data_IF_317018401133
#
_entry.id   IF_317018401133
#
_cell.length_a   1.000
_cell.length_b   1.000
_cell.length_c   1.000
_cell.angle_alpha   90.00
_cell.angle_beta   90.00
_cell.angle_gamma   90.00
#
_symmetry.space_group_name_H-M   'P 1'
#
loop_
_entity.id
_entity.type
_entity.pdbx_description
1 polymer ?
#
# COMPACT_ATOMS: atom_id res chain seq x y z
N UNK A 1 -0.12 70.92 -25.06
CA UNK A 1 -0.98 69.94 -25.45
C UNK A 1 -2.23 70.13 -25.92
N UNK A 2 -2.75 68.95 -26.93
CA UNK A 2 -3.56 68.90 -27.83
C UNK A 2 -4.96 69.39 -27.06
N UNK A 3 -5.71 70.21 -27.50
CA UNK A 3 -7.10 70.54 -27.14
C UNK A 3 -7.72 69.70 -27.74
N UNK A 4 -8.84 68.20 -27.30
CA UNK A 4 -9.61 67.23 -27.60
C UNK A 4 -11.03 68.62 -27.83
N UNK A 5 -11.46 68.66 -28.89
CA UNK A 5 -13.06 69.14 -29.02
C UNK A 5 -13.92 68.08 -29.42
N UNK A 6 -15.04 67.88 -28.16
CA UNK A 6 -15.82 66.78 -28.51
C UNK A 6 -16.86 66.78 -26.74
N UNK A 7 -17.33 65.74 -27.08
CA UNK A 7 -17.71 64.68 -25.72
C UNK A 7 -16.48 63.96 -25.28
N UNK A 8 -15.55 63.65 -24.20
CA UNK A 8 -15.23 63.23 -23.59
C UNK A 8 -15.93 61.42 -23.49
N UNK A 9 -15.16 60.36 -24.08
CA UNK A 9 -16.23 59.27 -24.11
C UNK A 9 -15.49 58.62 -22.92
N UNK A 10 -15.64 56.74 -22.76
CA UNK A 10 -14.85 56.18 -21.90
C UNK A 10 -13.97 55.67 -22.59
N UNK A 11 -13.60 55.68 -24.22
CA UNK A 11 -12.28 54.92 -25.01
C UNK A 11 -11.25 56.03 -24.43
N UNK A 12 -11.31 57.30 -24.62
CA UNK A 12 -10.48 58.49 -24.46
C UNK A 12 -9.75 58.55 -23.21
N UNK A 13 -10.64 57.88 -22.18
CA UNK A 13 -10.06 57.94 -20.73
C UNK A 13 -9.37 56.49 -20.61
N UNK A 14 -9.25 55.46 -21.55
CA UNK A 14 -9.21 54.01 -21.05
C UNK A 14 -7.88 53.77 -20.57
N UNK A 15 -6.62 54.98 -21.13
CA UNK A 15 -5.75 54.96 -20.40
C UNK A 15 -5.44 55.49 -19.01
N UNK A 16 -6.88 55.75 -18.81
CA UNK A 16 -6.64 56.81 -17.28
C UNK A 16 -7.58 56.65 -16.04
N UNK A 17 -8.57 55.37 -16.52
CA UNK A 17 -8.98 54.98 -15.90
C UNK A 17 -8.30 54.03 -14.62
N UNK A 18 -8.44 54.25 -13.13
CA UNK A 18 -7.90 53.04 -12.64
C UNK A 18 -8.65 51.69 -12.49
N UNK A 19 -7.63 50.82 -13.01
CA UNK A 19 -8.25 49.36 -13.17
C UNK A 19 -8.84 48.85 -12.08
N UNK A 20 -9.51 48.37 -12.18
CA UNK A 20 -10.71 47.38 -11.43
C UNK A 20 -10.73 46.62 -10.74
N UNK A 21 -9.34 45.99 -10.68
CA UNK A 21 -9.10 44.58 -10.32
C UNK A 21 -9.81 43.96 -8.81
N UNK A 22 -9.90 42.89 -8.21
CA UNK A 22 -9.82 42.77 -7.06
C UNK A 22 -9.28 42.49 -6.62
N UNK A 23 -8.44 42.80 -5.27
CA UNK A 23 -7.72 42.91 -4.42
C UNK A 23 -7.64 41.23 -3.67
N UNK A 24 -8.30 41.15 -3.74
CA UNK A 24 -8.64 39.12 -2.76
C UNK A 24 -8.09 38.26 -3.77
N UNK A 25 -7.10 37.32 -3.83
CA UNK A 25 -6.59 36.12 -4.29
C UNK A 25 -7.41 35.16 -4.14
N UNK A 26 -8.18 34.60 -5.21
CA UNK A 26 -8.52 33.03 -5.22
C UNK A 26 -7.49 31.71 -4.61
N UNK A 27 -7.23 31.27 -3.90
CA UNK A 27 -6.70 30.08 -4.02
C UNK A 27 -7.57 29.11 -4.15
N UNK A 28 -6.98 27.88 -5.91
CA UNK A 28 -7.50 26.66 -5.97
C UNK A 28 -7.15 25.89 -4.94
N UNK A 29 -7.60 25.27 -4.11
CA UNK A 29 -7.66 23.94 -3.47
C UNK A 29 -7.05 24.36 -1.73
N UNK A 30 -7.33 25.62 -1.29
CA UNK A 30 -6.80 25.87 -0.20
C UNK A 30 -6.63 24.94 1.06
N UNK A 31 -7.84 24.47 1.26
CA UNK A 31 -7.94 23.52 2.13
C UNK A 31 -8.21 22.02 1.52
N UNK A 32 -8.03 20.99 2.92
CA UNK A 32 -8.26 19.82 2.13
C UNK A 32 -7.12 19.08 0.96
N UNK A 33 -6.38 19.90 -0.02
CA UNK A 33 -5.16 19.61 -0.71
C UNK A 33 -4.30 18.60 -0.27
N UNK A 34 -4.18 18.15 1.23
CA UNK A 34 -3.86 17.08 1.99
C UNK A 34 -4.35 16.14 2.55
N UNK A 35 -5.50 15.27 2.05
CA UNK A 35 -5.90 14.31 3.15
C UNK A 35 -5.24 13.72 4.19
N UNK A 36 -4.12 12.97 2.92
CA UNK A 36 -3.39 11.73 4.48
C UNK A 36 -2.51 12.69 5.13
N UNK A 37 -1.47 13.96 5.07
CA UNK A 37 -0.75 14.70 5.71
C UNK A 37 -1.57 14.56 6.93
N UNK A 38 -3.14 15.27 6.43
CA UNK A 38 -3.97 16.04 7.56
C UNK A 38 -4.89 15.17 8.23
N UNK A 39 -4.77 13.70 7.97
CA UNK A 39 -5.21 12.62 8.89
C UNK A 39 -4.00 12.54 9.68
N UNK A 40 -2.87 11.90 9.59
CA UNK A 40 -1.58 11.94 9.80
C UNK A 40 -1.49 12.90 11.29
N UNK A 41 -1.98 13.99 10.97
CA UNK A 41 -1.42 14.93 12.17
C UNK A 41 -2.65 14.56 12.74
N UNK A 42 -3.53 14.14 12.87
CA UNK A 42 -4.43 13.98 13.77
C UNK A 42 -4.33 12.57 14.94
N UNK A 43 -3.41 11.58 14.10
CA UNK A 43 -3.43 10.70 14.70
C UNK A 43 -1.84 10.71 15.75
N UNK A 44 -1.61 9.50 16.16
CA UNK A 44 -0.10 9.31 16.86
C UNK A 44 0.69 10.02 16.64
N UNK A 45 1.59 10.38 16.46
CA UNK A 45 3.23 11.35 15.96
C UNK A 45 4.43 10.26 16.78
N UNK A 46 5.26 10.09 16.30
CA UNK A 46 5.95 8.95 17.04
C UNK A 46 7.40 9.36 16.33
N UNK A 47 7.99 10.14 17.34
CA UNK A 47 9.30 10.46 16.71
C UNK A 47 10.24 9.82 16.66
N UNK A 48 11.37 10.17 16.37
CA UNK A 48 12.48 9.55 15.86
C UNK A 48 13.99 10.00 15.97
N UNK A 49 14.89 10.01 16.68
CA UNK A 49 16.14 9.62 16.76
C UNK A 49 17.48 9.47 15.98
N UNK A 50 17.33 8.67 14.98
CA UNK A 50 17.77 8.53 13.77
C UNK A 50 17.21 8.55 12.60
N UNK A 51 18.44 9.24 11.39
CA UNK A 51 17.49 9.17 10.24
C UNK A 51 17.14 8.01 9.69
N UNK A 52 17.61 6.22 10.14
CA UNK A 52 16.97 5.33 10.05
C UNK A 52 16.49 4.40 11.28
N UNK A 53 14.41 4.29 10.57
CA UNK A 53 14.46 3.73 12.06
C UNK A 53 13.48 2.43 11.51
N UNK A 54 13.22 1.56 12.11
CA UNK A 54 12.41 0.67 12.20
C UNK A 54 11.71 0.14 13.31
N UNK A 55 10.78 -1.01 12.96
CA UNK A 55 9.61 -1.46 13.25
C UNK A 55 9.37 -3.11 13.34
N UNK A 56 9.07 -3.40 14.62
CA UNK A 56 9.14 -4.72 14.49
C UNK A 56 7.56 -5.85 14.39
N UNK A 57 7.08 -6.62 13.58
CA UNK A 57 6.03 -7.22 12.54
C UNK A 57 5.82 -8.41 12.92
N UNK A 58 4.95 -8.89 14.05
CA UNK A 58 4.51 -10.25 13.63
C UNK A 58 3.16 -10.69 13.22
N UNK A 59 2.97 -11.58 12.33
CA UNK A 59 2.09 -12.20 11.82
C UNK A 59 2.21 -13.66 12.30
N UNK A 60 0.23 -13.71 12.94
CA UNK A 60 -0.47 -15.50 12.90
C UNK A 60 0.00 -15.97 12.02
N UNK A 61 0.69 -16.87 12.09
CA UNK A 61 0.77 -17.92 10.94
C UNK A 61 0.04 -19.22 11.16
N UNK A 62 -0.97 -19.42 9.53
CA UNK A 62 -1.05 -20.40 9.34
C UNK A 62 -0.22 -21.62 8.49
N UNK A 63 -0.12 -22.30 9.47
CA UNK A 63 0.96 -23.16 9.40
C UNK A 63 0.54 -23.87 8.12
N UNK A 64 0.83 -22.89 6.71
CA UNK A 64 0.51 -24.27 5.59
C UNK A 64 2.01 -23.97 4.81
N UNK A 65 1.55 -24.77 3.75
CA UNK A 65 3.00 -24.72 2.68
C UNK A 65 2.22 -25.25 1.12
N UNK A 66 2.48 -25.12 0.01
CA UNK A 66 2.63 -25.79 -1.42
C UNK A 66 2.85 -26.86 -1.34
N UNK A 67 2.29 -27.93 -2.21
CA UNK A 67 2.93 -28.79 -3.07
C UNK A 67 4.00 -28.43 -4.46
N UNK A 68 5.27 -28.85 -4.30
CA UNK A 68 6.12 -28.87 -5.49
C UNK A 68 6.22 -29.81 -6.41
N UNK A 69 6.41 -30.02 -7.44
CA UNK A 69 6.74 -30.81 -8.71
C UNK A 69 8.25 -31.45 -8.40
N UNK A 70 8.88 -32.64 -7.68
CA UNK A 70 9.96 -33.00 -7.53
C UNK A 70 10.13 -33.87 -9.04
N UNK A 71 10.75 -33.25 -9.98
CA UNK A 71 11.12 -34.80 -11.26
C UNK A 71 10.22 -34.72 -12.09
N UNK A 72 8.86 -35.42 -11.23
CA UNK A 72 7.76 -36.52 -11.62
C UNK A 72 6.41 -36.32 -11.11
N UNK A 73 6.67 -36.01 -9.49
CA UNK A 73 4.99 -35.61 -9.07
C UNK A 73 5.29 -35.03 -7.54
N UNK A 74 4.47 -34.38 -7.05
CA UNK A 74 4.21 -34.54 -5.48
C UNK A 74 4.16 -34.85 -4.58
N UNK A 75 4.02 -36.47 -4.99
CA UNK A 75 4.27 -37.41 -3.89
C UNK A 75 5.11 -39.04 -4.61
N UNK A 76 6.12 -39.61 -3.75
CA UNK A 76 6.60 -40.44 -3.53
C UNK A 76 6.45 -41.45 -2.68
N UNK A 77 7.01 -42.73 -2.79
CA UNK A 77 6.83 -43.69 -1.91
C UNK A 77 7.96 -42.86 -0.73
N UNK A 78 8.39 -44.11 0.35
CA UNK A 78 8.96 -43.68 1.75
C UNK A 78 10.62 -43.69 0.97
N UNK A 79 10.87 -44.46 0.13
CA UNK A 79 11.59 -44.35 -0.36
C UNK A 79 12.14 -43.25 -1.50
N UNK A 80 11.85 -43.00 -1.64
CA UNK A 80 11.52 -41.04 -2.75
C UNK A 80 11.70 -41.45 -4.50
N UNK A 81 10.98 -42.98 -4.32
CA UNK A 81 10.90 -43.21 -6.15
C UNK A 81 9.24 -42.55 -5.82
N UNK A 82 8.82 -41.68 -7.07
CA UNK A 82 7.86 -41.24 -7.40
C UNK A 82 6.37 -42.09 -7.68
N UNK A 83 4.93 -41.85 -7.38
CA UNK A 83 4.11 -42.40 -7.53
C UNK A 83 3.74 -42.06 -8.79
N UNK A 84 2.78 -43.28 -9.26
CA UNK A 84 2.38 -42.95 -10.72
C UNK A 84 1.39 -42.11 -10.78
N UNK A 85 1.18 -41.73 -12.18
CA UNK A 85 -0.71 -40.61 -11.91
C UNK A 85 -1.93 -41.82 -11.74
N UNK A 86 -1.67 -42.76 -10.79
CA UNK A 86 -2.80 -43.72 -10.77
C UNK A 86 -2.20 -44.34 -9.62
N UNK A 87 -2.17 -43.48 -8.39
CA UNK A 87 -1.83 -44.84 -7.37
C UNK A 87 -2.80 -44.40 -6.14
N UNK A 88 -3.16 -45.49 -5.01
CA UNK A 88 -3.67 -45.76 -4.03
C UNK A 88 -3.11 -44.75 -2.95
N UNK A 89 -3.85 -43.78 -2.12
CA UNK A 89 -3.37 -43.34 -0.89
C UNK A 89 -3.75 -44.34 0.16
N UNK A 90 -3.45 -45.11 0.92
CA UNK A 90 -3.69 -46.40 1.55
C UNK A 90 -3.20 -45.81 2.88
N UNK A 91 -4.65 -45.99 3.71
CA UNK A 91 -4.98 -45.83 5.15
C UNK A 91 -3.27 -46.95 5.65
N UNK A 92 -2.55 -46.25 6.57
CA UNK A 92 -1.73 -46.63 7.33
C UNK A 92 -0.07 -46.53 6.39
N UNK A 93 -0.04 -46.60 5.04
CA UNK A 93 1.19 -46.61 4.67
C UNK A 93 1.62 -45.02 4.51
N UNK A 94 2.46 -45.01 4.75
CA UNK A 94 3.68 -43.62 4.64
C UNK A 94 4.15 -43.68 3.12
N UNK A 95 4.08 -41.96 2.78
CA UNK A 95 4.69 -41.76 1.47
C UNK A 95 5.29 -39.87 2.00
N UNK A 96 6.14 -39.58 0.82
CA UNK A 96 6.75 -38.44 0.82
C UNK A 96 5.62 -37.42 0.15
N UNK A 97 5.70 -36.12 0.82
CA UNK A 97 5.00 -35.29 0.20
C UNK A 97 5.88 -34.15 -0.29
N UNK A 98 5.84 -34.20 -1.13
CA UNK A 98 7.27 -32.42 -1.62
C UNK A 98 6.14 -31.16 -1.09
N UNK A 99 6.79 -30.41 -0.74
CA UNK A 99 6.52 -29.25 0.40
C UNK A 99 7.80 -27.98 -0.15
N UNK A 100 6.77 -27.09 -0.43
CA UNK A 100 8.20 -25.90 -0.44
C UNK A 100 8.57 -25.44 1.02
N UNK A 101 8.01 -25.21 1.80
CA UNK A 101 8.46 -24.89 3.41
C UNK A 101 8.20 -26.39 4.06
N UNK A 102 9.13 -27.35 4.52
CA UNK A 102 9.06 -28.33 5.32
C UNK A 102 9.23 -27.80 6.95
N UNK A 103 9.43 -26.80 7.13
CA UNK A 103 9.49 -25.87 8.40
C UNK A 103 8.05 -25.61 9.10
N UNK A 104 7.22 -25.50 8.39
CA UNK A 104 6.21 -25.53 9.07
C UNK A 104 5.52 -26.98 9.63
N UNK A 105 6.00 -28.07 9.18
CA UNK A 105 5.70 -28.77 9.65
C UNK A 105 5.32 -29.72 10.61
N UNK A 106 5.03 -30.60 11.96
CA UNK A 106 6.36 -31.11 12.88
C UNK A 106 5.15 -32.61 13.03
N UNK A 107 6.60 -33.27 13.59
CA UNK A 107 5.74 -34.92 13.40
C UNK A 107 5.24 -34.74 14.72
N UNK A 108 4.20 -35.80 13.84
CA UNK A 108 2.62 -35.46 14.52
C UNK A 108 1.27 -35.19 14.63
N UNK A 109 1.76 -33.82 13.91
CA UNK A 109 1.36 -32.94 12.85
C UNK A 109 0.03 -33.73 12.14
N UNK A 110 -1.04 -33.52 12.23
CA UNK A 110 -2.10 -33.98 10.96
C UNK A 110 -2.63 -32.97 10.06
N UNK A 111 -1.71 -33.66 8.85
CA UNK A 111 -1.82 -32.70 7.79
C UNK A 111 -3.30 -32.68 6.72
N UNK A 112 -3.37 -31.54 6.04
CA UNK A 112 -4.91 -31.85 5.01
C UNK A 112 -4.47 -31.09 3.70
N UNK A 113 -4.41 -31.99 2.75
CA UNK A 113 -3.83 -31.63 1.26
C UNK A 113 -4.86 -31.56 0.46
N UNK A 114 -5.43 -30.46 0.07
CA UNK A 114 -6.34 -29.97 -0.82
C UNK A 114 -6.60 -29.95 -2.29
N UNK A 115 -7.54 -30.34 -2.77
CA UNK A 115 -8.17 -30.30 -3.98
C UNK A 115 -7.01 -31.30 -5.36
N UNK A 116 -6.39 -32.13 -4.56
CA UNK A 116 -5.72 -33.27 -5.13
C UNK A 116 -6.80 -33.52 -6.17
N UNK A 117 -5.88 -33.60 -7.71
CA UNK A 117 -7.12 -34.14 -9.09
C UNK A 117 -6.48 -35.76 -8.72
N UNK A 118 -8.23 -36.17 -9.60
CA UNK A 118 -8.04 -37.74 -9.87
C UNK A 118 -7.70 -37.94 -11.12
N UNK A 119 -6.51 -39.11 -10.49
CA UNK A 119 -5.55 -39.49 -12.03
C UNK A 119 -6.83 -39.23 -13.62
N UNK A 120 -7.60 -40.25 -13.41
CA UNK A 120 -8.69 -40.60 -14.57
C UNK A 120 -9.42 -39.17 -14.82
N UNK A 121 -9.38 -38.13 -13.93
CA UNK A 121 -10.60 -36.88 -14.20
C UNK A 121 -10.15 -36.11 -13.30
N UNK A 122 -9.43 -35.21 -14.11
CA UNK A 122 -9.19 -34.42 -12.70
C UNK A 122 -10.09 -32.78 -12.92
N UNK A 123 -10.89 -32.85 -13.13
CA UNK A 123 -11.92 -32.43 -12.38
C UNK A 123 -12.65 -32.46 -11.32
N UNK A 124 -12.06 -34.30 -10.98
CA UNK A 124 -12.83 -34.57 -9.31
C UNK A 124 -11.72 -34.56 -8.46
N UNK A 125 -11.46 -33.53 -7.32
CA UNK A 125 -10.97 -33.20 -6.76
C UNK A 125 -11.10 -33.90 -5.35
N UNK A 126 -9.90 -34.49 -4.70
CA UNK A 126 -9.88 -35.30 -3.34
C UNK A 126 -8.90 -34.87 -2.91
N UNK A 127 -9.47 -34.97 -1.30
CA UNK A 127 -9.26 -34.31 -0.10
C UNK A 127 -8.40 -35.42 0.53
N UNK A 128 -6.60 -35.49 0.63
CA UNK A 128 -6.36 -36.01 1.19
C UNK A 128 -5.43 -35.93 2.88
N UNK A 129 -5.55 -36.63 3.57
CA UNK A 129 -5.39 -36.58 5.34
C UNK A 129 -4.39 -37.55 6.00
N UNK A 130 -3.13 -37.35 6.23
CA UNK A 130 -2.57 -38.05 7.10
C UNK A 130 -1.79 -37.12 8.47
N UNK A 131 -0.83 -38.26 9.02
CA UNK A 131 -0.26 -37.90 10.30
C UNK A 131 1.22 -37.77 9.76
N UNK A 132 2.12 -36.49 10.19
CA UNK A 132 3.23 -36.25 9.37
C UNK A 132 4.08 -37.70 10.94
N UNK A 133 5.15 -37.86 10.02
CA UNK A 133 5.95 -39.26 10.70
C UNK A 133 7.65 -38.68 10.74
N UNK A 134 7.51 -37.90 10.13
CA UNK A 134 9.31 -37.17 9.86
C UNK A 134 9.03 -36.09 8.62
N UNK A 135 10.30 -35.42 9.00
CA UNK A 135 10.54 -34.02 8.30
C UNK A 135 11.36 -33.51 7.63
N UNK A 136 11.84 -33.97 6.23
CA UNK A 136 12.97 -33.45 5.84
C UNK A 136 13.03 -32.80 4.59
N UNK A 137 14.33 -31.85 4.44
CA UNK A 137 14.93 -30.59 3.43
C UNK A 137 13.54 -31.16 2.36
N UNK A 138 12.70 -30.48 2.25
CA UNK A 138 12.24 -30.18 0.61
C UNK A 138 11.11 -31.48 0.88
N UNK A 139 10.87 -32.12 1.73
CA UNK A 139 9.79 -33.16 1.66
C UNK A 139 9.37 -33.37 3.48
N UNK A 140 8.19 -34.18 3.55
CA UNK A 140 7.54 -34.09 4.67
C UNK A 140 7.36 -35.54 4.49
N UNK A 141 7.29 -36.66 5.51
CA UNK A 141 6.85 -38.10 5.53
C UNK A 141 5.22 -38.37 6.38
N UNK A 142 4.41 -38.52 5.33
CA UNK A 142 2.71 -38.78 5.82
C UNK A 142 2.50 -39.55 5.83
N UNK A 143 1.59 -40.14 6.64
CA UNK A 143 0.92 -41.82 7.41
C UNK A 143 0.05 -41.30 6.98
N UNK A 144 -0.96 -42.00 6.12
CA UNK A 144 -2.18 -41.91 5.42
C UNK A 144 -3.22 -42.24 6.54
N UNK A 145 -4.00 -41.78 7.09
CA UNK A 145 -5.18 -41.89 8.06
C UNK A 145 -6.67 -42.56 7.21
N UNK A 146 -7.09 -42.06 5.70
CA UNK A 146 -8.04 -42.54 4.90
C UNK A 146 -7.26 -43.20 3.49
N UNK A 147 -8.46 -43.92 3.03
CA UNK A 147 -7.96 -45.06 1.65
C UNK A 147 -8.67 -43.74 1.20
N UNK A 148 -7.89 -43.35 -0.54
CA UNK A 148 -8.51 -42.82 -1.85
C UNK A 148 -7.61 -43.26 -2.89
N UNK A 149 -8.43 -44.29 -3.77
CA UNK A 149 -7.78 -44.70 -4.95
C UNK A 149 -7.85 -44.07 -6.03
N UNK A 150 -7.01 -43.62 -7.05
CA UNK A 150 -7.38 -43.60 -8.20
C UNK A 150 -6.54 -41.38 -7.76
N UNK A 151 -5.97 -41.50 -7.06
CA UNK A 151 -4.67 -40.05 -6.87
C UNK A 151 -3.85 -39.71 -7.76
N UNK A 152 -4.31 -38.67 -8.24
CA UNK A 152 -2.71 -38.35 -9.52
C UNK A 152 -1.91 -38.14 -8.43
N UNK A 153 -0.61 -37.92 -9.05
CA UNK A 153 0.92 -37.47 -8.61
C UNK A 153 1.73 -36.64 -9.98
N UNK A 154 0.91 -36.56 -11.15
CA UNK A 154 1.20 -35.47 -12.33
C UNK A 154 1.63 -34.48 -12.12
N UNK A 155 1.73 -33.74 -12.72
CA UNK A 155 2.32 -32.72 -12.69
C UNK A 155 1.16 -31.16 -12.46
N UNK A 156 0.06 -31.53 -12.69
CA UNK A 156 -1.37 -31.36 -11.81
C UNK A 156 -1.70 -31.09 -10.36
N UNK A 157 -0.48 -31.83 -9.63
CA UNK A 157 -0.32 -31.92 -8.50
C UNK A 157 0.54 -30.74 -7.83
N UNK A 158 1.22 -29.60 -8.68
CA UNK A 158 2.02 -28.79 -8.28
C UNK A 158 0.70 -27.91 -7.65
N UNK A 159 1.68 -26.94 -6.66
CA UNK A 159 0.67 -25.44 -6.19
C UNK A 159 -0.47 -25.82 -5.14
N UNK A 160 -0.92 -27.68 -4.53
CA UNK A 160 -1.96 -27.68 -3.73
C UNK A 160 -1.76 -27.17 -2.40
N UNK A 161 -2.37 -26.83 -1.63
CA UNK A 161 -2.54 -26.23 -0.20
C UNK A 161 -1.98 -27.47 0.43
N UNK A 162 -1.21 -27.36 1.45
CA UNK A 162 -1.18 -28.41 2.20
C UNK A 162 -1.23 -27.69 4.02
N UNK A 163 -2.13 -27.98 4.56
CA UNK A 163 -2.26 -27.14 5.98
C UNK A 163 -2.20 -28.58 7.26
N UNK A 164 -1.94 -27.59 8.27
CA UNK A 164 -1.89 -28.30 9.73
C UNK A 164 -3.62 -28.34 9.78
N UNK A 165 -3.93 -29.33 10.40
CA UNK A 165 -5.33 -29.27 10.60
C UNK A 165 -5.24 -29.44 12.28
N UNK A 166 -4.53 -29.99 12.77
CA UNK A 166 -4.72 -30.62 14.38
C UNK A 166 -3.29 -31.66 14.51
N UNK A 167 -2.96 -31.37 16.12
CA UNK A 167 -1.75 -32.55 16.24
C UNK A 167 -2.12 -33.76 16.96
N UNK A 168 -1.91 -34.71 16.90
CA UNK A 168 -2.75 -36.02 17.92
C UNK A 168 -1.00 -36.27 18.58
N UNK A 169 -1.11 -36.30 19.87
CA UNK A 169 -0.28 -36.84 20.63
C UNK A 169 -0.43 -38.38 21.53
N UNK A 170 0.27 -39.41 21.00
CA UNK A 170 0.17 -40.49 22.19
C UNK A 170 -0.32 -40.60 23.34
N UNK A 171 -0.91 -41.16 24.37
CA UNK A 171 -1.09 -41.94 25.56
C UNK A 171 0.19 -41.76 26.01
N UNK A 172 0.12 -41.43 27.01
CA UNK A 172 1.99 -40.98 27.97
C UNK A 172 2.97 -40.45 26.91
N UNK A 173 2.70 -39.77 26.13
CA UNK A 173 3.96 -39.45 25.17
C UNK A 173 4.50 -38.25 25.86
N UNK A 174 5.69 -37.98 25.08
CA UNK A 174 6.57 -36.73 25.58
C UNK A 174 5.89 -35.47 25.50
N UNK A 175 5.92 -34.67 25.83
CA UNK A 175 5.32 -33.23 24.87
C UNK A 175 6.79 -32.80 23.63
N UNK A 176 6.00 -32.55 22.45
CA UNK A 176 6.68 -32.15 21.62
C UNK A 176 7.62 -31.00 21.33
N UNK A 177 8.54 -30.85 20.11
CA UNK A 177 9.74 -29.95 20.44
C UNK A 177 8.66 -28.80 19.79
N UNK A 178 9.02 -27.37 20.88
CA UNK A 178 8.37 -26.34 20.89
C UNK A 178 8.11 -25.49 19.19
N UNK A 179 7.85 -25.17 18.44
CA UNK A 179 7.91 -23.64 17.63
C UNK A 179 7.92 -22.44 17.80
N UNK A 180 8.53 -21.93 17.02
CA UNK A 180 8.57 -20.13 17.39
C UNK A 180 8.82 -19.21 16.66
N UNK A 181 8.21 -18.52 16.40
CA UNK A 181 8.58 -17.40 14.98
C UNK A 181 9.04 -16.09 15.87
N UNK A 182 10.01 -15.40 14.98
CA UNK A 182 10.35 -14.41 15.13
C UNK A 182 9.80 -12.93 14.52
N UNK A 183 9.85 -12.01 15.52
CA UNK A 183 9.08 -10.82 14.37
C UNK A 183 9.89 -10.21 13.62
N UNK A 184 9.54 -9.67 12.57
CA UNK A 184 10.34 -9.18 11.70
C UNK A 184 10.84 -7.84 11.10
N UNK A 185 11.72 -7.45 11.38
CA UNK A 185 12.10 -5.82 11.18
C UNK A 185 12.18 -5.21 9.77
N UNK A 186 11.28 -4.48 10.10
CA UNK A 186 10.74 -3.38 8.68
C UNK A 186 11.90 -2.29 9.22
N UNK A 187 12.49 -1.55 8.03
CA UNK A 187 13.05 -0.33 8.20
C UNK A 187 12.50 0.91 7.42
N UNK A 188 12.43 2.38 7.32
CA UNK A 188 12.60 2.91 6.60
C UNK A 188 13.12 4.31 7.32
N UNK A 189 13.51 5.17 6.00
CA UNK A 189 14.29 6.49 6.25
C UNK A 189 13.21 7.53 6.52
N UNK A 190 13.95 8.74 7.46
CA UNK A 190 13.66 10.00 7.00
C UNK A 190 13.99 10.77 6.24
N UNK A 191 13.53 11.59 5.37
CA UNK A 191 13.61 12.34 4.03
C UNK A 191 13.51 14.03 4.33
N UNK A 192 14.97 14.83 4.24
CA UNK A 192 14.59 16.25 4.43
C UNK A 192 13.77 16.75 3.44
N UNK A 193 13.27 17.32 3.50
CA UNK A 193 12.28 18.14 2.54
C UNK A 193 12.45 20.05 2.94
N UNK A 194 13.06 20.60 1.62
CA UNK A 194 13.36 22.00 1.84
C UNK A 194 12.81 22.31 0.79
N UNK A 195 11.89 23.53 1.19
CA UNK A 195 11.37 24.20 0.14
C UNK A 195 11.49 25.72 0.95
N UNK A 196 12.97 26.62 -0.04
CA UNK A 196 13.59 28.07 -0.23
C UNK A 196 12.62 28.74 -0.67
N UNK A 197 12.53 30.01 -0.69
CA UNK A 197 12.16 31.24 -0.99
C UNK A 197 13.00 32.52 -0.67
N UNK A 198 13.03 33.30 -1.50
CA UNK A 198 14.05 34.41 -1.40
C UNK A 198 13.91 35.71 -2.00
N UNK A 199 14.01 37.06 -1.80
CA UNK A 199 13.23 38.27 -1.98
C UNK A 199 14.57 39.28 -1.79
N UNK A 200 14.56 39.93 -3.01
CA UNK A 200 15.15 41.15 -3.01
C UNK A 200 14.80 42.40 -2.00
N UNK A 201 15.71 43.08 -1.45
CA UNK A 201 15.52 44.40 -0.83
C UNK A 201 14.50 44.98 -1.20
N UNK A 202 14.41 45.13 -2.64
CA UNK A 202 13.47 46.31 -3.31
C UNK A 202 12.01 45.50 -2.86
N UNK A 203 12.05 43.94 -3.83
CA UNK A 203 11.07 43.33 -3.78
C UNK A 203 9.78 43.12 -2.46
N UNK A 204 10.89 43.35 -1.30
CA UNK A 204 10.15 43.29 0.15
C UNK A 204 9.60 44.62 0.03
N UNK A 205 9.90 45.84 -0.35
CA UNK A 205 9.75 46.99 -0.25
C UNK A 205 8.19 47.56 -0.92
N UNK A 206 8.01 46.96 -2.16
CA UNK A 206 7.35 46.70 -3.32
C UNK A 206 6.00 46.32 -2.86
N UNK A 207 4.70 47.03 -2.57
CA UNK A 207 3.68 47.13 -2.10
C UNK A 207 2.79 46.11 -3.55
N UNK A 208 2.12 45.00 -3.38
CA UNK A 208 1.38 43.75 -4.14
C UNK A 208 -0.27 44.67 -4.83
N UNK A 209 -0.08 44.84 -5.62
CA UNK A 209 -1.43 45.39 -6.23
C UNK A 209 -2.70 44.93 -5.71
N UNK A 210 -2.34 43.82 -5.74
CA UNK A 210 -3.58 42.33 -5.76
C UNK A 210 -3.74 42.16 -3.85
N UNK A 211 -3.12 41.95 -3.30
CA UNK A 211 -2.37 41.54 -1.96
C UNK A 211 -2.13 42.71 -1.21
N UNK A 212 -3.14 42.93 -0.39
CA UNK A 212 -2.51 44.26 1.19
C UNK A 212 -1.45 43.51 2.28
N UNK A 213 -1.27 42.19 2.33
CA UNK A 213 -1.21 41.29 3.46
C UNK A 213 0.47 41.19 3.23
N UNK A 214 1.10 41.92 1.94
CA UNK A 214 2.49 42.09 1.45
C UNK A 214 3.36 40.46 0.93
N UNK A 215 4.22 41.11 -0.02
CA UNK A 215 5.04 39.86 -1.07
C UNK A 215 4.96 38.85 -0.08
N UNK A 216 5.32 39.30 0.71
CA UNK A 216 6.42 38.15 1.94
C UNK A 216 5.01 37.00 2.24
N UNK A 217 3.96 37.35 3.06
CA UNK A 217 3.41 36.51 3.65
C UNK A 217 2.69 35.69 2.47
N UNK A 218 2.20 36.39 1.18
CA UNK A 218 1.58 35.47 0.17
C UNK A 218 2.76 34.62 -0.55
N UNK A 219 3.44 34.86 -0.33
CA UNK A 219 4.82 33.83 -1.38
C UNK A 219 5.68 32.85 -0.10
N UNK A 220 5.33 33.07 1.41
CA UNK A 220 5.33 32.15 2.07
C UNK A 220 4.45 30.79 2.19
N UNK A 221 2.93 31.33 2.18
CA UNK A 221 2.02 31.24 2.15
C UNK A 221 2.21 30.01 0.86
N UNK A 222 2.53 30.50 -0.33
CA UNK A 222 2.17 29.54 -1.70
C UNK A 222 3.35 28.11 -1.34
N UNK A 223 4.58 28.96 -0.75
CA UNK A 223 5.79 27.54 -0.63
C UNK A 223 5.20 26.53 0.62
N UNK A 224 5.12 27.14 1.64
CA UNK A 224 4.21 26.12 2.65
C UNK A 224 3.32 25.13 1.63
N UNK A 225 1.99 25.44 0.97
CA UNK A 225 1.29 24.33 0.23
C UNK A 225 2.29 24.12 -0.65
N UNK A 226 3.26 24.31 -1.33
CA UNK A 226 4.15 23.61 -1.86
C UNK A 226 4.76 22.31 -1.17
N UNK A 227 5.14 22.56 -0.17
CA UNK A 227 5.83 22.21 0.78
C UNK A 227 5.57 20.51 1.31
N UNK A 228 3.70 21.11 1.67
CA UNK A 228 2.92 20.27 2.09
C UNK A 228 2.64 19.22 0.78
N UNK A 229 2.66 19.74 -0.33
CA UNK A 229 2.22 18.77 -1.57
C UNK A 229 3.57 17.71 -1.73
N UNK A 230 4.39 18.20 -1.70
CA UNK A 230 5.95 17.34 -2.13
C UNK A 230 5.76 16.19 -1.20
N UNK A 231 5.25 16.64 0.93
CA UNK A 231 5.39 15.68 1.36
C UNK A 231 3.78 14.46 1.49
N UNK A 232 3.29 15.04 0.72
CA UNK A 232 1.70 14.51 0.47
C UNK A 232 1.99 13.38 -0.45
N UNK A 233 2.99 13.75 -1.54
CA UNK A 233 2.98 12.93 -2.70
C UNK A 233 4.30 11.60 -2.53
N UNK A 234 5.34 12.19 -1.47
CA UNK A 234 6.06 11.28 -0.89
C UNK A 234 5.49 10.42 0.04
N UNK A 235 4.68 10.87 0.98
CA UNK A 235 3.98 9.45 1.20
C UNK A 235 3.44 8.75 0.49
N UNK A 236 2.82 8.91 -0.39
CA UNK A 236 2.26 7.65 -1.52
C UNK A 236 2.98 6.81 -2.23
N UNK A 237 4.00 7.95 -2.97
CA UNK A 237 5.02 7.39 -4.46
C UNK A 237 6.10 7.38 -3.95
N UNK A 238 6.99 7.38 -2.41
CA UNK A 238 7.90 8.02 -2.09
C UNK A 238 9.00 6.65 -2.07
N UNK A 239 10.03 6.63 -3.13
CA UNK A 239 11.06 5.03 -2.76
C UNK A 239 12.32 5.23 -1.59
N UNK A 240 12.10 4.55 -1.09
CA UNK A 240 13.22 4.36 -0.12
C UNK A 240 14.49 3.50 -0.49
N UNK A 241 15.06 4.71 -0.19
CA UNK A 241 16.66 4.37 -1.24
C UNK A 241 17.86 5.47 -0.24
N UNK A 242 19.07 5.13 -0.22
CA UNK A 242 20.20 5.83 0.53
C UNK A 242 21.29 5.99 -0.71
N UNK A 243 21.73 7.21 -0.78
CA UNK A 243 22.32 8.00 -2.09
C UNK A 243 23.35 8.73 -1.16
N UNK A 244 24.81 8.87 -1.94
CA UNK A 244 25.44 9.47 -1.99
C UNK A 244 25.78 10.79 -2.66
N UNK A 245 25.97 11.91 -2.49
CA UNK A 245 25.63 13.27 -3.36
C UNK A 245 26.67 14.63 -3.06
N UNK A 246 27.00 14.61 -3.88
CA UNK A 246 28.45 15.64 -3.43
C UNK A 246 27.67 17.02 -3.25
N UNK A 247 28.19 17.88 -1.95
CA UNK A 247 27.57 18.94 -1.41
C UNK A 247 28.07 19.85 -2.37
N UNK A 248 27.70 21.38 -1.87
CA UNK A 248 28.12 22.22 -2.71
C UNK A 248 29.90 22.77 -2.19
N UNK A 249 30.23 22.23 -0.90
CA UNK A 249 31.54 22.10 -0.53
C UNK A 249 32.26 20.89 -1.18
N UNK A 250 32.13 20.31 -1.94
CA UNK A 250 32.40 19.16 -2.90
C UNK A 250 32.88 17.78 -1.94
N UNK A 251 32.54 17.75 -1.06
CA UNK A 251 32.17 16.91 0.15
C UNK A 251 31.19 15.36 -0.38
N UNK A 252 31.03 14.32 -0.27
CA UNK A 252 30.33 13.27 -0.25
C UNK A 252 29.26 13.21 0.92
N UNK A 253 28.26 13.41 1.04
CA UNK A 253 26.89 13.50 1.88
C UNK A 253 25.87 12.39 1.63
N UNK A 254 25.47 11.71 2.89
CA UNK A 254 24.27 10.93 2.59
C UNK A 254 23.22 11.96 2.24
N UNK A 255 22.20 11.22 1.12
CA UNK A 255 21.07 11.67 0.75
C UNK A 255 19.73 10.69 1.19
N UNK A 256 19.11 10.72 1.94
CA UNK A 256 18.36 9.51 2.46
C UNK A 256 16.65 10.14 2.42
N UNK A 257 16.20 9.16 1.75
CA UNK A 257 14.81 9.21 0.40
C UNK A 257 13.78 7.79 1.41
N UNK A 258 12.63 8.45 1.87
CA UNK A 258 11.51 7.86 2.41
C UNK A 258 10.73 6.87 1.74
N UNK A 259 10.72 5.68 1.83
CA UNK A 259 9.48 4.75 1.77
C UNK A 259 8.70 5.52 1.59
N UNK A 260 7.30 5.42 0.35
CA UNK A 260 6.16 5.59 0.79
C UNK A 260 5.03 4.26 0.24
N UNK A 261 3.64 4.41 0.87
CA UNK A 261 2.95 3.31 0.20
C UNK A 261 3.01 2.50 -0.90
N UNK A 262 3.40 2.95 -1.93
CA UNK A 262 3.42 2.14 -2.90
C UNK A 262 4.64 1.46 -2.83
N UNK A 263 5.72 1.67 -2.31
CA UNK A 263 6.86 1.07 -2.40
C UNK A 263 6.94 0.26 -1.38
N UNK A 264 6.33 0.14 -0.26
CA UNK A 264 6.15 -0.96 0.60
C UNK A 264 5.17 -1.94 0.07
N UNK A 265 3.83 -1.91 -0.62
CA UNK A 265 2.62 -2.76 -0.95
C UNK A 265 3.68 -3.23 -2.24
N UNK A 266 4.62 -2.83 -3.12
CA UNK A 266 5.53 -3.74 -3.93
C UNK A 266 6.82 -4.73 -3.38
N UNK A 267 7.12 -4.17 -2.33
CA UNK A 267 8.00 -4.89 -1.42
C UNK A 267 7.38 -6.01 -0.83
N UNK A 268 6.13 -6.07 -0.13
CA UNK A 268 5.34 -7.06 0.23
C UNK A 268 4.87 -8.45 -1.08
N UNK A 269 4.28 -7.40 -2.21
CA UNK A 269 4.81 -8.33 -3.66
C UNK A 269 5.42 -8.99 -3.80
N UNK A 270 6.86 -8.57 -4.29
CA UNK A 270 8.37 -9.15 -4.44
C UNK A 270 8.15 -10.63 -3.60
N UNK A 271 8.16 -10.31 -1.99
CA UNK A 271 8.04 -11.31 -0.96
C UNK A 271 10.06 -11.94 -0.87
N UNK A 272 10.14 -12.90 -0.14
CA UNK A 272 11.75 -13.07 -0.09
C UNK A 272 11.92 -14.30 -1.25
N UNK A 273 12.11 -13.19 -2.15
CA UNK A 273 12.67 -14.19 -3.76
C UNK A 273 14.38 -14.38 -3.68
N UNK A 274 14.82 -13.78 -2.70
CA UNK A 274 16.15 -13.59 -2.89
C UNK A 274 17.04 -12.29 -4.17
N UNK A 275 15.74 -11.85 -4.77
CA UNK A 275 16.26 -10.92 -6.05
C UNK A 275 15.82 -9.77 -5.44
N UNK A 276 16.09 -9.09 -4.09
CA UNK A 276 16.20 -7.89 -4.30
C UNK A 276 15.11 -7.14 -2.60
N UNK A 277 14.41 -8.04 -2.86
CA UNK A 277 13.05 -7.81 -1.36
C UNK A 277 14.10 -7.62 -0.37
N UNK A 278 13.28 -6.03 0.37
CA UNK A 278 14.07 -5.76 1.69
C UNK A 278 13.67 -6.40 3.02
N UNK A 279 12.43 -7.31 3.01
CA UNK A 279 12.06 -7.21 3.80
C UNK A 279 11.02 -9.01 3.37
N UNK A 280 11.35 -9.96 4.39
CA UNK A 280 10.44 -11.20 4.38
C UNK A 280 9.30 -11.12 4.90
N UNK A 281 8.24 -10.26 4.13
CA UNK A 281 7.08 -10.63 4.36
C UNK A 281 6.43 -11.81 3.88
N UNK A 282 6.45 -12.31 3.24
CA UNK A 282 6.07 -13.17 2.84
C UNK A 282 6.81 -14.96 2.42
N UNK A 283 6.79 -15.17 3.93
CA UNK A 283 7.83 -16.76 3.66
C UNK A 283 7.21 -17.69 2.31
N UNK A 284 8.04 -18.13 1.76
CA UNK A 284 8.30 -19.19 0.34
C UNK A 284 7.33 -18.39 -0.73
N UNK A 285 6.67 -17.32 -0.62
CA UNK A 285 5.97 -16.47 -1.63
C UNK A 285 6.74 -16.31 -3.07
N UNK A 286 5.93 -16.61 -4.08
CA UNK A 286 6.40 -16.82 -5.29
C UNK A 286 6.50 -14.79 -5.48
N UNK A 287 7.74 -14.21 -6.00
CA UNK A 287 7.44 -13.09 -6.85
C UNK A 287 6.00 -12.83 -7.77
N UNK A 288 4.96 -11.62 -6.91
CA UNK A 288 4.01 -11.35 -7.76
C UNK A 288 4.02 -9.65 -8.27
N UNK A 289 5.26 -9.35 -8.13
CA UNK A 289 5.24 -7.90 -8.79
C UNK A 289 5.00 -7.93 -9.79
N UNK A 290 5.72 -8.27 -10.74
CA UNK A 290 5.29 -7.93 -12.28
C UNK A 290 3.74 -8.95 -12.84
N UNK A 291 3.36 -9.57 -12.40
CA UNK A 291 1.99 -10.28 -12.42
C UNK A 291 0.88 -8.90 -13.03
N UNK A 292 0.10 -9.39 -13.71
CA UNK A 292 -1.25 -8.26 -14.24
C UNK A 292 -1.76 -8.72 -14.03
N UNK A 293 -2.14 -10.58 -13.64
CA UNK A 293 -3.50 -11.19 -13.95
C UNK A 293 -3.62 -10.91 -12.40
N UNK A 294 -4.11 -9.85 -11.04
CA UNK A 294 -4.49 -10.13 -9.83
C UNK A 294 -5.60 -10.96 -9.43
N UNK A 295 -6.40 -11.39 -10.35
CA UNK A 295 -7.02 -12.60 -9.90
C UNK A 295 -6.63 -13.46 -9.39
N UNK A 296 -5.82 -14.44 -10.26
CA UNK A 296 -5.39 -15.03 -10.42
C UNK A 296 -4.21 -15.26 -8.91
N UNK A 297 -3.61 -13.92 -8.79
CA UNK A 297 -2.60 -13.93 -7.37
C UNK A 297 -2.96 -13.26 -6.40
N UNK A 298 -3.51 -13.76 -5.26
CA UNK A 298 -4.24 -13.43 -4.29
C UNK A 298 -3.54 -12.55 -3.14
N UNK A 299 -1.53 -12.57 -3.38
CA UNK A 299 -0.71 -11.66 -3.10
C UNK A 299 -0.84 -10.61 -3.19
N UNK A 300 -1.18 -10.07 -4.55
CA UNK A 300 -1.00 -8.70 -5.18
C UNK A 300 -2.15 -7.87 -4.17
N UNK A 301 -0.85 -6.72 -4.47
CA UNK A 301 -1.87 -5.53 -3.42
C UNK A 301 -1.53 -4.47 -4.46
N UNK A 302 -1.08 -4.39 -5.45
CA UNK A 302 -1.30 -2.96 -6.76
C UNK A 302 -1.99 -3.66 -7.96
N UNK A 303 -2.86 -2.90 -7.76
CA UNK A 303 -3.79 -3.67 -9.05
C UNK A 303 -4.21 -2.93 -10.29
N UNK A 304 -3.65 -3.72 -11.08
CA UNK A 304 -3.70 -3.01 -12.43
C UNK A 304 -5.02 -2.98 -13.31
N UNK A 305 -6.10 -2.34 -12.90
CA UNK A 305 -6.84 -2.49 -13.88
C UNK A 305 -7.05 -2.28 -15.07
N UNK A 306 -6.31 -1.13 -15.28
CA UNK A 306 -6.27 -0.29 -16.87
C UNK A 306 -7.38 0.12 -17.66
N UNK A 307 -8.68 0.02 -16.99
CA UNK A 307 -9.81 -0.20 -17.26
C UNK A 307 -11.11 -0.21 -16.81
N UNK A 308 -11.89 -0.84 -17.18
CA UNK A 308 -13.37 -1.28 -16.44
C UNK A 308 -13.36 -2.60 -16.05
N UNK A 309 -13.68 -2.54 -14.50
CA UNK A 309 -13.65 -3.70 -13.74
C UNK A 309 -15.51 -4.29 -14.18
N UNK A 310 -15.97 -5.52 -14.38
CA UNK A 310 -17.09 -6.75 -13.79
C UNK A 310 -17.41 -5.83 -12.70
N UNK A 311 -18.98 -6.58 -12.19
CA UNK A 311 -19.24 -6.80 -11.04
C UNK A 311 -18.46 -7.85 -10.35
N UNK A 312 -18.43 -9.02 -10.35
CA UNK A 312 -17.80 -10.15 -9.70
C UNK A 312 -16.45 -9.55 -9.43
N UNK A 313 -15.26 -8.91 -10.61
CA UNK A 313 -14.10 -8.52 -10.32
C UNK A 313 -14.40 -7.32 -9.05
N UNK A 314 -15.07 -6.73 -9.32
CA UNK A 314 -15.08 -5.27 -8.44
C UNK A 314 -15.30 -6.05 -6.88
N UNK A 315 -16.28 -6.87 -6.44
CA UNK A 315 -17.00 -7.71 -5.48
C UNK A 315 -15.59 -8.43 -5.22
N UNK A 316 -14.58 -8.95 -5.90
CA UNK A 316 -13.38 -9.53 -5.45
C UNK A 316 -12.39 -8.77 -5.21
N UNK A 317 -12.34 -7.36 -5.54
CA UNK A 317 -11.78 -6.53 -5.63
C UNK A 317 -11.77 -5.93 -3.74
N UNK A 318 -13.01 -6.04 -3.64
CA UNK A 318 -13.50 -5.23 -2.22
C UNK A 318 -13.27 -6.37 -1.34
N UNK A 319 -13.63 -7.80 -1.61
CA UNK A 319 -13.31 -8.93 -0.67
C UNK A 319 -11.75 -8.83 -0.05
N UNK A 320 -10.66 -8.53 -1.35
CA UNK A 320 -9.43 -8.90 -0.99
C UNK A 320 -9.15 -7.65 -0.48
N UNK A 321 -9.60 -6.07 -0.13
CA UNK A 321 -9.40 -5.11 0.47
C UNK A 321 -9.67 -5.52 1.97
N UNK A 322 -10.80 -6.24 2.13
CA UNK A 322 -11.41 -6.51 3.61
C UNK A 322 -10.59 -7.88 4.40
N UNK A 323 -9.63 -8.76 3.47
CA UNK A 323 -9.71 -9.88 3.51
C UNK A 323 -8.62 -10.25 5.16
N UNK A 324 -7.72 -9.16 5.25
CA UNK A 324 -6.84 -9.25 5.88
C UNK A 324 -7.08 -7.45 6.51
N UNK A 325 -6.96 -7.21 7.96
CA UNK A 325 -7.57 -6.18 8.82
C UNK A 325 -6.43 -6.78 10.09
N UNK A 326 -6.30 -5.66 10.80
CA UNK A 326 -5.42 -5.48 11.81
C UNK A 326 -6.68 -5.21 12.93
N UNK A 327 -7.65 -4.81 13.03
CA UNK A 327 -8.42 -4.64 14.09
C UNK A 327 -9.93 -5.30 13.20
N UNK A 328 -10.59 -5.70 15.29
CA UNK A 328 -12.20 -5.98 14.57
C UNK A 328 -13.15 -4.70 13.89
N UNK A 329 -12.34 -3.85 13.47
CA UNK A 329 -13.07 -2.56 13.12
C UNK A 329 -12.88 -2.98 11.46
N UNK A 330 -13.62 -3.42 10.87
CA UNK A 330 -13.37 -3.82 9.48
C UNK A 330 -14.31 -1.80 8.42
N UNK A 331 -12.93 -0.99 8.84
CA UNK A 331 -13.04 0.48 8.42
C UNK A 331 -11.78 0.85 7.77
N UNK A 332 -11.82 0.94 6.29
CA UNK A 332 -11.05 1.57 5.58
C UNK A 332 -11.10 2.96 4.66
N UNK A 333 -10.13 3.71 4.86
CA UNK A 333 -9.93 4.86 4.22
C UNK A 333 -9.66 4.44 2.75
N UNK A 334 -10.71 5.05 1.85
CA UNK A 334 -10.56 5.07 0.28
C UNK A 334 -9.96 6.54 -0.08
N UNK A 335 -9.12 6.63 -0.33
CA UNK A 335 -8.23 8.03 -1.04
C UNK A 335 -8.07 7.59 -2.51
N UNK A 336 -8.73 8.34 -3.32
CA UNK A 336 -9.24 8.30 -4.65
C UNK A 336 -9.48 9.16 -5.67
N UNK A 337 -9.28 9.27 -6.51
CA UNK A 337 -9.09 10.55 -7.63
C UNK A 337 -11.18 10.02 -8.20
N UNK A 338 -11.35 11.44 -8.95
CA UNK A 338 -12.72 12.16 -9.05
C UNK A 338 -13.31 10.61 -10.43
N UNK A 339 -12.10 9.76 -11.06
CA UNK A 339 -12.21 8.98 -12.24
C UNK A 339 -13.00 7.79 -11.35
N UNK A 340 -12.46 7.46 -10.23
CA UNK A 340 -12.79 6.06 -9.68
C UNK A 340 -14.37 6.52 -9.13
N UNK A 341 -14.64 7.69 -8.23
CA UNK A 341 -15.65 7.91 -7.60
C UNK A 341 -17.53 8.60 -8.52
N UNK A 342 -16.58 8.74 -10.16
CA UNK A 342 -17.53 8.47 -10.66
C UNK A 342 -18.02 6.70 -11.63
N UNK A 343 -16.89 6.12 -11.54
CA UNK A 343 -17.28 4.81 -11.69
C UNK A 343 -17.61 4.67 -10.71
N UNK A 344 -17.43 4.43 -9.61
CA UNK A 344 -18.58 3.90 -8.03
C UNK A 344 -19.87 4.33 -8.07
N UNK A 345 -20.25 5.72 -8.58
CA UNK A 345 -21.42 6.50 -8.70
C UNK A 345 -22.29 5.73 -9.44
N UNK A 346 -22.06 5.35 -10.53
CA UNK A 346 -22.30 4.81 -12.00
C UNK A 346 -22.76 3.70 -11.54
N UNK A 347 -21.87 2.53 -10.86
CA UNK A 347 -22.27 1.41 -10.54
C UNK A 347 -23.55 1.05 -9.56
N UNK A 348 -23.44 2.19 -8.93
CA UNK A 348 -24.29 2.27 -7.70
C UNK A 348 -25.91 2.65 -7.96
N UNK A 349 -25.95 3.37 -9.19
CA UNK A 349 -27.13 3.85 -9.68
C UNK A 349 -27.76 2.74 -10.70
N UNK A 350 -27.02 2.23 -11.00
CA UNK A 350 -27.45 1.18 -11.97
C UNK A 350 -27.59 -0.34 -11.86
N UNK A 351 -27.09 -0.20 -10.18
CA UNK A 351 -27.83 -1.59 -9.62
C UNK A 351 -28.80 -1.25 -9.09
N UNK A 352 -29.50 0.20 -8.77
CA UNK A 352 -30.74 0.11 -7.54
C UNK A 352 -30.30 -0.08 -6.71
N UNK A 353 -29.30 -0.03 -6.24
CA UNK A 353 -28.33 -0.46 -4.59
C UNK A 353 -28.51 1.33 -4.25
N UNK A 354 -29.57 1.40 -3.45
CA UNK A 354 -29.93 2.02 -2.82
C UNK A 354 -29.02 2.34 -1.78
N UNK A 355 -27.84 3.42 -2.07
CA UNK A 355 -27.00 3.63 -1.30
C UNK A 355 -27.96 4.62 -0.13
N UNK A 356 -28.90 4.37 0.57
CA UNK A 356 -28.89 4.96 1.61
C UNK A 356 -27.69 5.93 2.59
N UNK A 357 -26.61 5.44 2.72
CA UNK A 357 -25.50 5.77 3.37
C UNK A 357 -24.91 6.67 2.55
N UNK A 358 -25.06 6.96 1.36
CA UNK A 358 -23.65 7.78 0.70
C UNK A 358 -23.86 9.29 0.85
N UNK A 359 -25.33 9.11 1.71
CA UNK A 359 -25.84 10.63 1.61
C UNK A 359 -25.16 11.02 3.12
N UNK A 360 -24.88 10.42 3.97
CA UNK A 360 -24.66 10.84 5.42
C UNK A 360 -23.15 11.05 5.08
N UNK A 361 -22.84 12.67 5.08
CA UNK A 361 -21.52 13.12 5.22
C UNK A 361 -21.54 12.95 6.90
N UNK A 362 -20.39 11.73 6.94
CA UNK A 362 -19.99 12.00 8.18
C UNK A 362 -18.49 12.94 8.47
N UNK A 363 -18.77 13.86 9.38
CA UNK A 363 -17.40 14.84 9.42
C UNK A 363 -16.50 13.91 10.38
N UNK A 364 -16.18 12.82 9.79
CA UNK A 364 -14.51 12.00 10.67
C UNK A 364 -13.77 12.36 10.38
N UNK A 365 -12.65 13.14 11.39
CA UNK A 365 -11.46 13.95 11.38
C UNK A 365 -11.57 15.38 10.88
N UNK A 366 -12.86 15.73 10.63
CA UNK A 366 -12.56 17.57 10.15
C UNK A 366 -12.93 16.64 8.78
N UNK A 367 -13.15 16.30 8.25
CA UNK A 367 -13.03 15.66 6.97
C UNK A 367 -14.04 15.06 6.34
N UNK A 368 -14.76 15.85 5.39
CA UNK A 368 -15.95 15.29 4.56
C UNK A 368 -16.16 14.26 3.53
N UNK A 369 -16.38 13.10 4.46
CA UNK A 369 -16.03 11.67 3.62
C UNK A 369 -17.71 11.01 3.49
N UNK A 370 -17.51 10.13 2.41
CA UNK A 370 -19.10 9.13 1.88
C UNK A 370 -18.65 8.19 2.29
N UNK A 371 -19.29 7.82 3.44
CA UNK A 371 -19.34 6.10 3.99
C UNK A 371 -19.97 5.18 3.17
N UNK A 372 -19.66 4.23 2.91
CA UNK A 372 -20.24 3.01 1.95
C UNK A 372 -19.88 1.87 2.70
N UNK A 373 -21.25 0.86 2.88
CA UNK A 373 -20.95 0.13 3.68
C UNK A 373 -21.25 -1.32 2.61
N UNK A 374 -20.30 -2.44 2.88
CA UNK A 374 -20.50 -3.51 2.09
C UNK A 374 -20.49 -4.84 2.93
N UNK A 375 -20.80 -5.99 2.47
CA UNK A 375 -20.93 -6.89 3.33
C UNK A 375 -19.44 -7.42 4.13
N UNK A 376 -18.28 -7.09 3.51
CA UNK A 376 -17.44 -7.05 3.86
C UNK A 376 -16.85 -6.14 4.85
N UNK A 377 -17.20 -5.07 5.22
CA UNK A 377 -16.68 -4.05 5.89
C UNK A 377 -16.97 -2.48 5.11
N UNK A 378 -16.61 -1.23 6.03
CA UNK A 378 -17.28 -0.21 5.46
C UNK A 378 -15.96 0.35 4.60
N UNK A 379 -16.34 1.30 3.83
CA UNK A 379 -15.08 2.71 2.82
C UNK A 379 -15.16 3.63 3.23
N UNK A 380 -14.91 4.37 3.57
CA UNK A 380 -14.86 5.82 3.71
C UNK A 380 -14.45 6.49 2.86
N UNK A 381 -14.88 6.82 1.67
CA UNK A 381 -14.15 7.72 0.31
C UNK A 381 -13.95 9.23 0.56
N UNK A 382 -12.79 9.28 -0.02
CA UNK A 382 -12.09 10.65 0.09
C UNK A 382 -11.51 11.05 -1.00
N UNK A 383 -12.39 12.20 -1.86
CA UNK A 383 -11.18 12.74 -3.07
C UNK A 383 -10.44 13.43 -2.74
N UNK A 384 -9.09 12.76 -3.75
CA UNK A 384 -7.93 13.58 -3.22
C UNK A 384 -7.62 14.84 -4.33
N UNK A 385 -7.57 16.49 -3.75
CA UNK A 385 -7.82 17.30 -5.21
C UNK A 385 -6.02 16.87 -6.17
N UNK A 386 -5.01 16.56 -5.10
CA UNK A 386 -3.85 16.19 -6.32
C UNK A 386 -4.36 15.40 -7.13
N UNK A 387 -4.31 14.40 -6.98
CA UNK A 387 -4.82 13.49 -7.92
C UNK A 387 -6.04 13.38 -9.21
N UNK A 388 -7.02 14.46 -8.45
CA UNK A 388 -7.83 15.22 -9.87
C UNK A 388 -7.21 16.26 -10.51
N UNK A 389 -6.09 17.08 -10.01
CA UNK A 389 -5.35 17.87 -10.89
C UNK A 389 -4.56 17.38 -12.10
N UNK A 390 -4.40 15.89 -11.98
CA UNK A 390 -3.52 15.23 -12.91
C UNK A 390 -4.34 13.65 -13.32
N UNK A 391 -4.30 14.08 -15.02
CA UNK A 391 -4.82 12.52 -15.60
C UNK A 391 -4.19 11.23 -15.56
N UNK A 392 -3.20 11.26 -15.26
CA UNK A 392 -2.26 9.87 -15.12
C UNK A 392 -2.62 8.95 -13.10
N UNK A 393 -3.51 10.46 -12.45
CA UNK A 393 -4.13 9.83 -11.04
C UNK A 393 -5.58 9.44 -10.69
N UNK A 394 -6.16 10.53 -11.91
CA UNK A 394 -7.97 10.81 -11.43
C UNK A 394 -8.29 9.03 -11.70
N UNK A 395 -7.71 8.28 -12.28
CA UNK A 395 -8.52 6.89 -12.04
C UNK A 395 -7.70 5.85 -10.86
N UNK A 396 -6.78 6.06 -10.60
CA UNK A 396 -6.35 5.74 -9.40
C UNK A 396 -6.52 5.66 -7.47
N UNK A 397 -6.96 4.25 -6.87
CA UNK A 397 -6.94 4.86 -5.78
C UNK A 397 -6.89 3.88 -4.79
N UNK A 398 -5.80 4.65 -3.47
CA UNK A 398 -5.51 3.73 -1.83
C UNK A 398 -6.49 3.51 -1.39
N UNK A 399 -6.91 2.41 -1.16
CA UNK A 399 -7.74 1.85 0.28
C UNK A 399 -6.77 1.92 1.47
N UNK A 400 -6.82 2.08 2.35
CA UNK A 400 -6.32 2.31 3.71
C UNK A 400 -6.56 2.28 4.79
N UNK A 401 -5.70 1.18 5.57
CA UNK A 401 -6.09 1.05 6.88
C UNK A 401 -5.07 2.12 7.58
N UNK A 402 -5.79 2.78 8.37
CA UNK A 402 -5.26 4.54 8.48
C UNK A 402 -4.39 4.33 9.89
N UNK A 403 -5.12 2.72 11.05
CA UNK A 403 -3.83 2.47 12.03
C UNK A 403 -2.88 1.94 12.11
N UNK A 404 -3.04 1.34 10.80
CA UNK A 404 -1.33 0.93 10.12
C UNK A 404 -0.50 1.86 9.93
N UNK A 405 -0.95 3.31 9.63
CA UNK A 405 -0.04 4.59 8.92
C UNK A 405 0.20 5.29 9.81
N UNK A 406 1.57 5.18 10.40
CA UNK A 406 2.19 6.26 11.45
C UNK A 406 3.25 7.34 10.69
N UNK A 407 3.11 8.63 11.16
CA UNK A 407 4.04 9.97 10.57
C UNK A 407 5.13 9.98 11.97
N UNK A 408 6.27 9.64 11.22
CA UNK A 408 8.17 9.71 11.96
C UNK A 408 8.61 10.96 12.16
N UNK A 409 8.72 11.86 12.22
CA UNK A 409 9.23 13.69 12.42
C UNK A 409 10.71 12.75 13.01
N UNK A 410 11.89 13.40 12.47
CA UNK A 410 12.49 13.27 13.70
C UNK A 410 12.71 14.37 14.99
N UNK A 411 13.38 14.19 15.74
CA UNK A 411 12.87 14.97 16.56
C UNK A 411 13.70 16.26 16.45
N UNK A 412 12.92 17.52 17.49
CA UNK A 412 12.71 18.87 17.21
C UNK A 412 13.11 19.26 15.67
N UNK A 413 12.50 18.16 14.72
CA UNK A 413 12.68 18.76 13.00
C UNK A 413 11.81 18.46 12.48
N UNK A 414 10.75 18.75 13.06
CA UNK A 414 9.06 18.75 12.30
C UNK A 414 9.15 20.10 11.25
N UNK A 415 8.03 20.26 10.73
CA UNK A 415 7.77 21.19 10.07
C UNK A 415 7.96 22.83 10.34
N UNK A 416 9.41 23.51 10.18
CA UNK A 416 10.04 24.34 10.89
C UNK A 416 10.08 25.75 9.71
N UNK A 417 10.02 27.22 10.39
CA UNK A 417 9.90 28.08 9.06
C UNK A 417 11.91 28.78 9.46
N UNK A 418 12.42 28.50 8.68
CA UNK A 418 13.67 28.47 9.16
C UNK A 418 14.16 30.17 8.08
N UNK A 419 14.28 31.43 9.16
CA UNK A 419 14.20 32.70 8.71
C UNK A 419 15.75 33.10 8.86
N UNK A 420 16.00 34.01 7.93
CA UNK A 420 17.24 34.95 7.33
C UNK A 420 18.53 33.74 7.35
N UNK A 421 18.11 32.71 6.70
CA UNK A 421 19.14 31.99 5.81
C UNK A 421 19.93 32.77 4.72
N UNK A 422 20.18 33.59 4.29
CA UNK A 422 20.74 34.19 3.13
C UNK A 422 22.13 34.67 3.43
N UNK A 423 23.00 34.46 2.66
CA UNK A 423 25.04 34.55 3.00
C UNK A 423 24.49 35.99 3.23
N UNK A 424 25.74 36.94 3.85
CA UNK A 424 26.27 37.74 4.76
C UNK A 424 26.39 38.95 2.84
N UNK A 425 26.71 38.49 2.24
CA UNK A 425 26.59 39.52 0.99
C UNK A 425 25.49 39.63 -0.07
N UNK A 426 24.31 39.24 0.65
CA UNK A 426 22.98 39.13 -0.48
C UNK A 426 22.07 40.43 0.30
N UNK A 427 21.79 40.93 -0.68
CA UNK A 427 20.85 41.98 -0.47
C UNK A 427 19.52 41.46 -0.28
N UNK A 428 18.86 41.00 0.46
CA UNK A 428 17.83 40.33 0.26
C UNK A 428 17.28 39.58 1.66
N UNK A 429 16.20 38.63 1.43
CA UNK A 429 16.27 37.52 2.51
C UNK A 429 15.56 36.45 1.59
N UNK A 430 16.01 35.25 2.23
CA UNK A 430 15.78 34.20 2.10
C UNK A 430 15.38 33.07 3.71
N UNK A 431 14.67 32.10 3.12
CA UNK A 431 13.59 31.99 4.30
C UNK A 431 13.70 30.16 3.28
N UNK A 432 12.95 29.36 4.19
CA UNK A 432 12.59 27.72 3.85
C UNK A 432 12.00 27.24 5.04
N UNK A 433 11.23 26.41 4.36
CA UNK A 433 10.55 25.77 5.33
C UNK A 433 11.51 24.11 5.18
N UNK A 434 11.36 23.56 6.04
CA UNK A 434 12.46 22.68 6.82
C UNK A 434 11.05 21.47 7.61
N UNK A 435 11.24 20.49 7.03
CA UNK A 435 10.85 19.24 7.92
C UNK A 435 11.47 17.86 7.21
N UNK A 436 11.91 16.75 8.67
CA UNK A 436 12.42 16.04 8.32
C UNK A 436 11.79 15.00 9.05
N UNK A 437 11.09 14.03 8.27
CA UNK A 437 10.38 13.38 8.16
C UNK A 437 10.18 11.86 7.82
N UNK A 438 9.73 10.63 8.13
CA UNK A 438 9.47 9.08 7.18
C UNK A 438 8.10 9.01 7.22
N UNK A 439 7.79 8.00 6.66
CA UNK A 439 6.46 7.34 7.20
C UNK A 439 6.19 6.08 7.21
N UNK A 440 5.89 5.38 8.65
CA UNK A 440 5.96 3.66 8.90
C UNK A 440 4.37 3.17 8.09
N UNK A 441 4.26 2.22 7.55
CA UNK A 441 3.75 1.57 6.88
C UNK A 441 3.70 0.13 8.02
N UNK A 442 2.96 -0.20 8.07
CA UNK A 442 2.28 -1.63 9.15
C UNK A 442 1.93 -2.41 7.81
N UNK A 443 2.22 -3.33 8.10
CA UNK A 443 1.65 -4.70 7.26
C UNK A 443 0.87 -4.14 5.85
N UNK A 444 1.59 -4.30 5.34
CA UNK A 444 0.88 -4.06 3.86
C UNK A 444 0.17 -4.25 3.31
N UNK A 445 -0.04 -5.97 3.48
CA UNK A 445 -0.96 -6.73 2.99
C UNK A 445 -2.65 -6.22 3.39
N UNK A 446 -3.15 -5.05 4.52
CA UNK A 446 -3.78 -4.65 4.89
C UNK A 446 -3.92 -3.12 4.12
N UNK A 447 -3.06 -3.09 3.33
CA UNK A 447 -3.31 -1.72 2.24
C UNK A 447 -3.59 -2.46 0.83
N UNK A 448 -4.40 -0.90 0.16
CA UNK A 448 -4.32 -1.67 -1.54
C UNK A 448 -4.42 -0.50 -2.43
N UNK A 449 -3.26 -0.68 -3.64
CA UNK A 449 -3.55 0.33 -4.21
C UNK A 449 -4.51 -0.21 -5.89
N UNK A 450 -5.23 0.18 -6.26
CA UNK A 450 -5.64 0.22 -7.83
C UNK A 450 -5.85 1.45 -8.27
N UNK A 451 -4.95 1.04 -9.21
CA UNK A 451 -4.45 1.56 -10.58
C UNK A 451 -4.95 1.71 -12.00
N UNK A 452 -5.83 3.20 -12.37
CA UNK A 452 -6.54 3.21 -13.55
C UNK A 452 -7.87 2.73 -14.27
N UNK A 453 -8.67 2.35 -12.36
CA UNK A 453 -10.19 2.32 -12.94
C UNK A 453 -10.81 3.28 -13.52
N UNK A 454 -11.40 3.08 -14.64
CA UNK A 454 -12.13 4.01 -15.46
C UNK A 454 -14.05 3.93 -15.56
N UNK A 455 -13.81 2.75 -15.00
CA UNK A 455 -16.08 2.12 -14.62
C UNK A 455 -16.06 0.81 -14.32
N UNK A 456 -16.70 0.65 -13.83
CA UNK A 456 -17.72 -0.64 -13.07
C UNK A 456 -18.81 -0.66 -14.06
N UNK A 457 -18.70 -2.05 -14.85
CA UNK A 457 -20.03 -2.79 -15.70
C UNK A 457 -20.57 -3.78 -15.01
N UNK A 458 -21.80 -4.13 -15.17
CA UNK A 458 -22.39 -4.55 -14.61
C UNK A 458 -23.08 -5.46 -15.41
#
# INVERSE_FOLDING_TARGET
MAQILGLMDSADLSAKYSETARRSVFYQYPNGAFPLMGLLSLLEEESVDKPTFGWWEDRHKTYKSQTYHNTTGAFATTGGVDQSDDFTWTAGSSYRVYVDDYTEFRVRDIIWVRNVPQATTATVLYQLKGVVTATASGYITVRAIETQANVSSGADTENLDVFVIGSAAEEGGRSKTGSYTFPIEVTNYTQIYRTAFSFSRTALKAGLRFDDSGVYKTKAKKNSLRHMTVQELACYFGVKRTDSVTNDDGDAVPETKTGGIEWFLKQYEVGNTGNGGSFDYRLGGADVSAQTDWETYEDKRIIPVNGTLTRDQFDSLIERAFRVTSEENYEKLCVCGSGVLKAFNQFCDRNSIKTTTLNTKEDSYGMNMTKWESPYGTLYFKSHPLFNADAAFRNDAFILDVGNIVYRPLTDSDTELLTNRQPQDFDGRKDEWLTEAGLEVRFPETHLYVKGLTGIVV
#
